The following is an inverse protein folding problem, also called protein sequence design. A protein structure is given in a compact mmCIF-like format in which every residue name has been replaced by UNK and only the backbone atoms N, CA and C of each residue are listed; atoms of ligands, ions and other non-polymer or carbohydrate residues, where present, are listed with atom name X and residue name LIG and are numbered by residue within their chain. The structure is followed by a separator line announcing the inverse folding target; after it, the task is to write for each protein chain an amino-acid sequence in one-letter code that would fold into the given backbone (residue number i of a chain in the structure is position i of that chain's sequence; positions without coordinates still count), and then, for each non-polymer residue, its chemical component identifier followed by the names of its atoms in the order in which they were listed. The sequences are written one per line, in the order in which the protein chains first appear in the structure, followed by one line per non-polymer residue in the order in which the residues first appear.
data_IF_318707167752
#
_entry.id   IF_318707167752
#
_cell.length_a   1.000
_cell.length_b   1.000
_cell.length_c   1.000
_cell.angle_alpha   90.00
_cell.angle_beta   90.00
_cell.angle_gamma   90.00
#
_symmetry.space_group_name_H-M   'P 1'
#
loop_
_entity.id
_entity.type
_entity.pdbx_description
1 polymer ?
#
# COMPACT_ATOMS: atom_id res chain seq x y z
N UNK A 1 -6.38 13.39 19.35
CA UNK A 1 -6.86 12.52 19.47
C UNK A 1 -7.03 11.15 18.17
N UNK A 2 -5.56 10.49 18.17
CA UNK A 2 -5.46 10.03 16.51
C UNK A 2 -6.57 8.17 17.11
N UNK A 3 -7.33 8.40 16.06
CA UNK A 3 -8.12 7.25 16.31
C UNK A 3 -7.60 5.74 15.77
N UNK A 4 -6.51 5.38 16.97
CA UNK A 4 -5.77 3.94 16.26
C UNK A 4 -6.93 2.90 15.87
N UNK A 5 -6.47 2.29 14.55
CA UNK A 5 -7.89 1.26 14.37
C UNK A 5 -6.28 0.43 14.29
N UNK A 6 -7.54 -0.63 14.88
CA UNK A 6 -6.58 -2.04 15.04
C UNK A 6 -5.44 -2.68 14.24
N UNK A 7 -4.24 -2.96 14.19
CA UNK A 7 -3.51 -3.30 13.67
C UNK A 7 -3.15 -4.82 13.84
N UNK A 8 -3.13 -5.29 13.25
CA UNK A 8 -2.20 -7.27 13.57
C UNK A 8 -0.66 -6.85 14.02
N UNK A 9 -0.29 -6.46 13.10
CA UNK A 9 1.30 -6.02 13.22
C UNK A 9 1.83 -4.77 13.83
N UNK A 10 2.68 -4.99 14.97
CA UNK A 10 3.36 -3.75 15.63
C UNK A 10 4.91 -3.43 14.13
N UNK A 11 5.05 -2.21 15.06
CA UNK A 11 6.32 -0.97 13.48
C UNK A 11 7.55 -1.86 13.87
N UNK A 12 7.74 -2.63 14.84
CA UNK A 12 8.36 -3.78 14.57
C UNK A 12 8.76 -4.87 14.06
N UNK A 13 7.47 -5.44 13.69
CA UNK A 13 7.32 -6.67 12.80
C UNK A 13 7.42 -6.08 11.39
N UNK A 14 6.48 -4.83 10.86
CA UNK A 14 6.92 -4.21 9.53
C UNK A 14 8.02 -3.97 9.55
N UNK A 15 8.50 -3.86 10.37
CA UNK A 15 10.53 -3.39 10.42
C UNK A 15 11.14 -4.45 9.37
N UNK A 16 10.78 -5.72 10.30
CA UNK A 16 11.73 -6.92 10.23
C UNK A 16 11.31 -7.31 8.06
N UNK A 17 9.90 -7.00 8.41
CA UNK A 17 9.44 -7.74 6.86
C UNK A 17 10.30 -7.43 5.77
N UNK A 18 10.44 -5.19 6.47
CA UNK A 18 10.92 -4.67 5.28
C UNK A 18 12.38 -5.03 4.88
N UNK A 19 13.41 -5.46 6.42
CA UNK A 19 14.56 -5.80 6.22
C UNK A 19 15.01 -6.76 5.73
N UNK A 20 13.67 -7.81 5.90
CA UNK A 20 13.98 -9.62 4.74
C UNK A 20 14.33 -9.19 3.42
N UNK A 21 13.35 -7.92 3.27
CA UNK A 21 13.20 -7.56 1.10
C UNK A 21 14.14 -6.71 0.82
N UNK A 22 14.70 -5.96 1.37
CA UNK A 22 15.20 -4.66 1.09
C UNK A 22 16.49 -4.05 1.82
N UNK A 23 17.48 -5.14 2.68
CA UNK A 23 18.25 -4.91 3.56
C UNK A 23 19.42 -4.06 3.09
N UNK A 24 19.48 -4.30 1.83
CA UNK A 24 20.66 -4.22 0.88
C UNK A 24 20.60 -3.11 0.04
N UNK A 25 19.35 -2.22 -0.26
CA UNK A 25 18.35 -1.77 -1.12
C UNK A 25 17.58 -2.41 -1.91
N UNK A 26 16.84 -1.44 -2.85
CA UNK A 26 16.61 -1.81 -4.44
C UNK A 26 17.42 -1.56 -5.08
N UNK A 27 17.87 -2.63 -5.29
CA UNK A 27 19.24 -2.16 -6.82
C UNK A 27 18.41 -2.08 -8.28
N UNK A 28 17.16 -2.64 -8.33
CA UNK A 28 16.29 -2.25 -9.44
C UNK A 28 15.98 -1.13 -9.69
N UNK A 29 15.54 -0.21 -8.81
CA UNK A 29 15.06 0.95 -8.49
C UNK A 29 16.40 1.88 -8.74
N UNK A 30 17.42 1.59 -7.98
CA UNK A 30 18.74 2.54 -8.44
C UNK A 30 18.99 2.16 -9.75
N UNK A 31 19.21 1.09 -10.32
CA UNK A 31 19.55 0.85 -11.96
C UNK A 31 18.70 1.54 -12.62
N UNK A 32 17.19 1.52 -12.47
CA UNK A 32 16.80 2.46 -13.54
C UNK A 32 16.68 3.95 -13.27
N UNK A 33 17.66 4.49 -12.10
CA UNK A 33 17.44 5.76 -12.02
C UNK A 33 16.21 6.67 -11.45
N UNK A 34 15.62 5.85 -10.75
CA UNK A 34 13.90 6.54 -10.69
C UNK A 34 13.66 6.59 -9.02
N UNK A 35 15.05 6.30 -7.87
CA UNK A 35 15.08 6.17 -6.51
C UNK A 35 14.14 7.83 -5.81
N UNK A 36 14.46 8.30 -6.72
CA UNK A 36 14.31 10.10 -6.30
C UNK A 36 13.31 11.03 -6.53
N UNK A 37 12.65 9.83 -7.22
CA UNK A 37 11.34 10.82 -8.70
C UNK A 37 10.05 10.42 -7.87
N UNK A 38 9.69 11.85 -7.48
CA UNK A 38 8.18 11.86 -6.98
C UNK A 38 7.75 10.98 -8.50
N UNK A 39 6.50 10.12 -7.39
CA UNK A 39 5.97 9.22 -7.82
C UNK A 39 4.04 9.30 -7.39
N UNK A 40 3.07 8.59 -8.45
CA UNK A 40 1.88 8.30 -7.74
C UNK A 40 1.64 6.70 -7.57
N UNK A 41 1.02 6.14 -6.65
CA UNK A 41 1.26 4.73 -6.22
C UNK A 41 -0.57 4.64 -6.20
N UNK A 42 -1.07 3.71 -6.87
CA UNK A 42 -3.00 3.54 -6.52
C UNK A 42 -2.63 1.77 -6.63
N UNK A 43 -2.92 1.43 -5.63
CA UNK A 43 -3.69 0.17 -5.54
C UNK A 43 -5.12 -0.14 -6.03
N UNK A 44 -5.25 -1.27 -6.77
CA UNK A 44 -6.59 -1.74 -7.34
C UNK A 44 -6.50 -3.72 -7.13
N UNK A 45 -7.69 -4.23 -6.49
CA UNK A 45 -8.05 -5.21 -6.34
C UNK A 45 -8.64 -5.84 -7.94
N UNK A 46 -7.54 -6.48 -7.91
CA UNK A 46 -8.16 -7.21 -9.52
C UNK A 46 -9.44 -8.25 -9.82
N UNK A 47 -10.02 -8.86 -8.72
CA UNK A 47 -11.36 -9.51 -8.29
C UNK A 47 -11.63 -9.38 -6.95
N UNK A 48 -13.02 -9.98 -6.68
CA UNK A 48 -13.54 -9.44 -5.38
C UNK A 48 -12.96 -10.05 -4.30
N UNK A 49 -12.64 -9.42 -3.47
CA UNK A 49 -11.58 -9.76 -2.23
C UNK A 49 -12.35 -8.75 -0.94
N UNK A 50 -11.86 -9.26 0.01
CA UNK A 50 -11.93 -8.52 1.31
C UNK A 50 -10.58 -8.39 1.49
N UNK A 51 -11.07 -6.69 1.28
CA UNK A 51 -9.29 -5.61 2.39
C UNK A 51 -8.99 -6.36 3.77
N UNK A 52 -7.70 -6.47 4.17
CA UNK A 52 -6.99 -6.77 4.98
C UNK A 52 -5.87 -6.36 4.83
N UNK A 53 -5.22 -5.55 6.24
CA UNK A 53 -3.64 -4.82 6.59
C UNK A 53 -3.69 -3.82 5.89
N UNK A 54 -4.99 -2.60 5.29
CA UNK A 54 -4.93 -1.56 4.51
C UNK A 54 -4.02 -0.72 5.54
N UNK A 55 -3.86 -0.71 6.69
CA UNK A 55 -3.49 0.07 7.50
C UNK A 55 -1.91 0.01 8.00
N UNK A 56 -1.33 -1.48 7.83
CA UNK A 56 0.04 -2.15 7.92
C UNK A 56 0.48 -1.47 7.01
N UNK A 57 -0.06 -1.60 5.32
CA UNK A 57 0.64 -1.56 4.44
C UNK A 57 0.72 0.37 3.97
N UNK A 58 -0.02 0.84 4.60
CA UNK A 58 -0.08 2.71 4.65
C UNK A 58 1.42 2.74 6.02
N UNK A 59 1.56 2.39 6.78
CA UNK A 59 2.54 2.47 7.81
C UNK A 59 3.91 2.05 7.24
N UNK A 60 4.12 1.29 6.01
CA UNK A 60 5.36 1.02 5.50
C UNK A 60 5.60 1.77 4.52
N UNK A 61 4.67 2.86 4.31
CA UNK A 61 5.01 3.28 2.85
C UNK A 61 6.17 4.72 3.81
N UNK A 62 6.55 5.51 3.17
CA UNK A 62 7.78 6.59 3.48
C UNK A 62 7.09 7.87 4.38
N UNK A 63 7.21 8.56 5.04
CA UNK A 63 6.75 9.36 5.46
C UNK A 63 6.18 10.89 4.68
N UNK A 64 7.04 10.62 3.49
CA UNK A 64 6.55 11.77 2.62
C UNK A 64 5.55 11.44 1.82
N UNK A 65 5.51 10.05 1.07
CA UNK A 65 4.15 9.54 0.70
C UNK A 65 2.97 9.58 1.55
N UNK A 66 2.14 10.67 1.02
CA UNK A 66 0.79 11.07 1.67
C UNK A 66 -0.05 10.60 0.41
N UNK A 67 -1.08 9.84 1.24
CA UNK A 67 -2.04 8.90 0.41
C UNK A 67 -2.98 10.34 -0.13
N UNK A 68 -3.57 10.16 -1.37
CA UNK A 68 -4.56 11.04 -2.01
C UNK A 68 -5.78 11.02 -1.51
N UNK A 69 -6.46 9.81 -1.29
CA UNK A 69 -7.48 9.25 -0.67
C UNK A 69 -7.70 8.64 0.31
N UNK A 70 -8.64 8.45 1.39
CA UNK A 70 -9.10 7.27 2.84
C UNK A 70 -8.44 6.06 2.31
N UNK A 71 -7.85 5.48 2.71
CA UNK A 71 -7.52 4.41 2.49
C UNK A 71 -9.00 3.29 3.12
N UNK A 72 -9.22 2.21 2.06
CA UNK A 72 -11.01 1.82 2.36
C UNK A 72 -9.82 0.93 3.61
N UNK A 73 -10.97 0.83 4.71
CA UNK A 73 -10.58 0.12 6.42
C UNK A 73 -10.50 -1.53 5.98
N UNK A 74 -9.10 -1.86 6.67
CA UNK A 74 -9.73 -3.17 6.97
C UNK A 74 -11.11 -4.24 7.15
N UNK A 75 -11.25 -5.25 6.81
CA UNK A 75 -12.75 -5.71 6.62
C UNK A 75 -13.12 -5.15 5.80
N UNK A 76 -13.32 -4.20 5.06
CA UNK A 76 -14.06 -3.80 3.87
C UNK A 76 -14.20 -5.03 2.77
N UNK A 77 -15.52 -5.58 2.40
CA UNK A 77 -15.38 -6.23 1.03
C UNK A 77 -15.78 -5.04 -0.19
N UNK A 78 -14.60 -5.69 -1.01
CA UNK A 78 -14.40 -5.01 -2.28
C UNK A 78 -15.42 -5.90 -3.53
N UNK A 79 -16.12 -6.33 -3.06
CA UNK A 79 -16.89 -6.78 -4.68
C UNK A 79 -17.68 -5.74 -5.30
N UNK A 80 -17.85 -4.30 -5.04
CA UNK A 80 -18.27 -3.38 -6.18
C UNK A 80 -17.73 -2.49 -6.50
N UNK A 81 -16.02 -2.11 -6.22
CA UNK A 81 -15.01 -1.51 -7.04
C UNK A 81 -14.57 -1.86 -8.17
N UNK A 82 -14.71 -3.22 -8.42
CA UNK A 82 -14.21 -3.87 -9.41
C UNK A 82 -14.53 -4.10 -11.04
N UNK A 83 -15.87 -3.53 -10.78
CA UNK A 83 -17.50 -3.39 -12.06
C UNK A 83 -16.97 -1.70 -12.70
N UNK A 84 -16.21 -0.73 -12.04
CA UNK A 84 -16.46 0.50 -12.61
C UNK A 84 -14.79 0.73 -13.64
N UNK A 85 -13.96 -0.02 -13.39
CA UNK A 85 -12.50 0.76 -14.16
C UNK A 85 -12.18 -0.28 -15.28
N UNK A 86 -12.90 -1.92 -14.65
CA UNK A 86 -12.56 -2.50 -15.97
C UNK A 86 -13.45 -1.93 -17.36
N UNK A 87 -14.59 -1.36 -17.75
CA UNK A 87 -14.79 -0.47 -18.79
C UNK A 87 -14.41 0.37 -19.50
N UNK A 88 -13.16 0.67 -19.20
CA UNK A 88 -12.56 2.19 -20.00
C UNK A 88 -11.45 1.54 -20.29
N UNK A 89 -11.25 0.85 -21.83
CA UNK A 89 -11.15 0.41 -23.24
C UNK A 89 -10.52 1.55 -24.16
N UNK A 90 -9.88 2.31 -24.51
CA UNK A 90 -9.97 3.02 -25.95
C UNK A 90 -10.54 2.66 -26.70
#
# INVERSE_FOLDING_TARGET
MTNTVPSALDDHALQQLLDEDVRFGDLTTESLGIQARPGRIRFFARDAMTVCCSEEAARLLPPECRPDETLSPSRQSLCDLASAERCRKP
#
